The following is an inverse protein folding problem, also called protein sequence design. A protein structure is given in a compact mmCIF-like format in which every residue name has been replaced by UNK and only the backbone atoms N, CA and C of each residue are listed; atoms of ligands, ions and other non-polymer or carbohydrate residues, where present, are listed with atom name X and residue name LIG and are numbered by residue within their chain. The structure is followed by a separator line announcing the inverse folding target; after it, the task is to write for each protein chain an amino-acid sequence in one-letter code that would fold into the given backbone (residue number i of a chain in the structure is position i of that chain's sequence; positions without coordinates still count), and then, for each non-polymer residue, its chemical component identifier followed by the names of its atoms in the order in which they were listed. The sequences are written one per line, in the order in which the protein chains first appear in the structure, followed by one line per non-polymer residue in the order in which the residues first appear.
data_IF_177632154152
#
_entry.id   IF_177632154152
#
_cell.length_a   1.000
_cell.length_b   1.000
_cell.length_c   1.000
_cell.angle_alpha   90.00
_cell.angle_beta   90.00
_cell.angle_gamma   90.00
#
_symmetry.space_group_name_H-M   'P 1'
#
loop_
_entity.id
_entity.type
_entity.pdbx_description
1 polymer ?
#
# COMPACT_ATOMS: atom_id res chain seq x y z
N UNK A 1 -73.38 -32.55 19.36
CA UNK A 1 -73.95 -33.40 18.50
C UNK A 1 -74.05 -33.74 17.21
N UNK A 2 -73.01 -33.91 16.49
CA UNK A 2 -72.72 -34.56 15.17
C UNK A 2 -74.07 -34.64 13.90
N UNK A 3 -73.97 -33.69 12.93
CA UNK A 3 -74.64 -34.22 11.58
C UNK A 3 -73.60 -34.20 10.58
N UNK A 4 -73.40 -35.47 10.31
CA UNK A 4 -72.28 -36.24 9.57
C UNK A 4 -73.08 -36.45 8.34
N UNK A 5 -73.11 -35.91 7.35
CA UNK A 5 -74.11 -35.81 5.84
C UNK A 5 -73.09 -36.74 5.04
N UNK A 6 -73.49 -37.85 5.09
CA UNK A 6 -72.73 -38.75 3.36
C UNK A 6 -73.60 -38.23 2.58
N UNK A 7 -72.48 -37.31 1.14
CA UNK A 7 -72.98 -37.47 0.27
C UNK A 7 -72.64 -38.28 -0.35
N UNK A 8 -73.02 -39.61 -1.15
CA UNK A 8 -72.51 -40.47 -1.96
C UNK A 8 -72.28 -39.92 -3.26
N UNK A 9 -71.06 -39.45 -3.70
CA UNK A 9 -70.59 -39.44 -4.80
C UNK A 9 -70.68 -40.46 -6.14
N UNK A 10 -72.42 -40.65 -6.38
CA UNK A 10 -72.89 -41.69 -7.36
C UNK A 10 -73.08 -41.20 -8.88
N UNK A 11 -73.45 -40.11 -9.11
CA UNK A 11 -73.20 -39.10 -10.20
C UNK A 11 -72.17 -39.13 -10.75
N UNK A 12 -70.77 -39.32 -10.74
CA UNK A 12 -69.45 -39.18 -11.55
C UNK A 12 -69.77 -40.38 -13.00
N UNK A 13 -70.12 -39.64 -13.90
CA UNK A 13 -70.63 -39.90 -15.03
C UNK A 13 -68.61 -39.79 -15.98
N UNK A 14 -67.91 -41.38 -15.62
CA UNK A 14 -66.39 -41.36 -16.26
C UNK A 14 -66.09 -41.39 -17.72
N UNK A 15 -67.61 -40.73 -18.42
CA UNK A 15 -66.97 -40.41 -20.06
C UNK A 15 -66.52 -38.75 -20.10
N UNK A 16 -66.68 -38.18 -19.24
CA UNK A 16 -66.11 -36.56 -19.20
C UNK A 16 -65.13 -36.24 -18.63
N UNK A 17 -64.23 -36.84 -18.43
CA UNK A 17 -63.28 -36.52 -18.25
C UNK A 17 -62.32 -36.11 -19.07
N UNK A 18 -62.78 -34.80 -19.24
CA UNK A 18 -62.19 -33.40 -20.08
C UNK A 18 -60.54 -33.37 -19.13
N UNK A 19 -59.46 -33.58 -20.79
CA UNK A 19 -58.14 -33.71 -19.90
C UNK A 19 -57.94 -32.48 -19.13
N UNK A 20 -57.53 -32.89 -17.90
CA UNK A 20 -57.00 -31.62 -16.80
C UNK A 20 -55.99 -30.91 -17.50
N UNK A 21 -56.03 -29.96 -18.31
CA UNK A 21 -55.21 -29.04 -18.42
C UNK A 21 -53.97 -29.21 -17.92
N UNK A 22 -52.62 -30.34 -17.87
CA UNK A 22 -51.73 -30.35 -17.16
C UNK A 22 -51.05 -29.12 -17.06
N UNK A 23 -51.38 -28.08 -15.92
CA UNK A 23 -50.43 -26.73 -15.98
C UNK A 23 -48.72 -27.06 -15.77
N UNK A 24 -48.35 -26.95 -16.89
CA UNK A 24 -46.98 -27.25 -17.44
C UNK A 24 -45.80 -26.77 -16.14
N UNK A 25 -45.65 -27.52 -15.36
CA UNK A 25 -45.09 -27.14 -14.52
C UNK A 25 -43.55 -26.72 -15.37
N UNK A 26 -42.67 -25.43 -15.21
CA UNK A 26 -42.11 -24.71 -16.02
C UNK A 26 -40.64 -25.71 -15.67
N UNK A 27 -40.21 -26.19 -16.50
CA UNK A 27 -38.69 -27.16 -16.86
C UNK A 27 -37.84 -26.52 -16.68
N UNK A 28 -37.73 -26.17 -15.08
CA UNK A 28 -36.24 -24.99 -14.66
C UNK A 28 -34.86 -25.74 -15.38
N UNK A 29 -34.45 -24.93 -16.70
CA UNK A 29 -33.45 -25.32 -16.97
C UNK A 29 -32.37 -25.75 -16.42
N UNK A 30 -31.48 -26.74 -16.11
CA UNK A 30 -30.53 -26.98 -14.79
C UNK A 30 -29.44 -26.01 -15.05
N UNK A 31 -29.05 -25.84 -16.63
CA UNK A 31 -28.00 -25.26 -16.71
C UNK A 31 -27.67 -23.90 -16.44
N UNK A 32 -29.18 -22.69 -16.28
CA UNK A 32 -29.54 -22.05 -15.75
C UNK A 32 -28.77 -21.69 -14.27
N UNK A 33 -28.39 -22.84 -13.49
CA UNK A 33 -28.31 -22.82 -12.13
C UNK A 33 -26.71 -22.94 -11.83
N UNK A 34 -26.21 -23.88 -12.91
CA UNK A 34 -24.72 -23.85 -13.23
C UNK A 34 -24.07 -22.59 -13.86
N UNK A 35 -24.82 -21.93 -14.29
CA UNK A 35 -24.30 -20.67 -14.73
C UNK A 35 -24.27 -19.60 -13.46
N UNK A 36 -25.91 -19.50 -12.85
CA UNK A 36 -25.44 -18.65 -11.71
C UNK A 36 -24.22 -19.07 -10.31
N UNK A 37 -24.22 -20.39 -10.54
CA UNK A 37 -23.18 -20.91 -9.54
C UNK A 37 -21.62 -19.97 -10.19
N UNK A 38 -21.40 -20.40 -10.91
CA UNK A 38 -20.29 -20.14 -11.89
C UNK A 38 -20.08 -18.66 -11.99
N UNK A 39 -21.36 -17.43 -11.92
CA UNK A 39 -21.35 -16.40 -11.90
C UNK A 39 -20.38 -15.96 -10.31
N UNK A 40 -21.55 -16.69 -9.45
CA UNK A 40 -21.70 -16.52 -8.15
C UNK A 40 -20.17 -16.13 -7.82
N UNK A 41 -19.23 -17.99 -8.12
CA UNK A 41 -18.07 -17.85 -7.56
C UNK A 41 -17.10 -16.98 -8.40
N UNK A 42 -17.02 -16.48 -9.39
CA UNK A 42 -16.18 -15.47 -10.18
C UNK A 42 -16.76 -13.91 -9.66
N UNK A 43 -17.95 -13.86 -9.20
CA UNK A 43 -18.11 -12.11 -8.46
C UNK A 43 -17.46 -12.78 -6.92
N UNK A 44 -17.42 -13.66 -6.30
CA UNK A 44 -16.77 -13.82 -5.01
C UNK A 44 -15.29 -13.84 -5.16
N UNK A 45 -14.70 -14.61 -6.11
CA UNK A 45 -12.83 -14.55 -6.56
C UNK A 45 -12.80 -12.88 -6.59
N UNK A 46 -13.48 -11.84 -7.52
CA UNK A 46 -13.20 -10.39 -8.39
C UNK A 46 -13.44 -9.84 -6.90
N UNK A 47 -14.18 -10.26 -5.41
CA UNK A 47 -14.55 -9.37 -4.97
C UNK A 47 -13.15 -9.34 -3.72
N UNK A 48 -12.64 -10.48 -3.48
CA UNK A 48 -11.73 -10.75 -2.61
C UNK A 48 -10.49 -10.60 -3.53
N UNK A 49 -10.35 -10.49 -4.33
CA UNK A 49 -9.03 -10.29 -5.24
C UNK A 49 -8.92 -8.52 -4.71
N UNK A 50 -9.89 -7.83 -5.20
CA UNK A 50 -10.05 -5.92 -4.83
C UNK A 50 -9.56 -5.65 -3.67
N UNK A 51 -10.51 -6.87 -2.88
CA UNK A 51 -10.05 -6.38 -0.35
C UNK A 51 -8.96 -6.40 -0.80
N UNK A 52 -8.11 -7.59 -1.19
CA UNK A 52 -6.39 -7.90 -1.03
C UNK A 52 -6.10 -6.68 -1.85
N UNK A 53 -6.32 -6.32 -2.93
CA UNK A 53 -5.14 -5.40 -3.37
C UNK A 53 -5.39 -3.87 -3.16
N UNK A 54 -6.54 -3.29 -2.54
CA UNK A 54 -6.69 -2.60 -1.87
C UNK A 54 -6.18 -2.06 -0.27
N UNK A 55 -6.03 -3.41 0.21
CA UNK A 55 -5.38 -3.80 1.60
C UNK A 55 -3.61 -3.64 1.19
N UNK A 56 -3.62 -4.05 0.19
CA UNK A 56 -1.96 -3.76 -0.24
C UNK A 56 -1.69 -2.35 -0.19
N UNK A 57 -2.33 -1.85 -1.46
CA UNK A 57 -1.97 -0.31 -1.69
C UNK A 57 -1.86 0.43 -0.48
N UNK A 58 -2.68 0.27 0.97
CA UNK A 58 -3.32 1.13 2.03
C UNK A 58 -1.85 1.15 2.68
N UNK A 59 -1.75 -0.33 2.83
CA UNK A 59 -0.57 -0.85 3.67
C UNK A 59 0.86 0.04 2.74
N UNK A 60 1.22 0.07 2.16
CA UNK A 60 1.97 0.41 1.00
C UNK A 60 2.17 1.65 1.41
N UNK A 61 1.39 2.23 0.95
CA UNK A 61 0.66 3.83 0.92
C UNK A 61 1.40 4.48 2.35
N UNK A 62 0.82 3.68 3.57
CA UNK A 62 1.02 3.77 5.03
C UNK A 62 2.46 3.56 4.98
N UNK A 63 3.23 2.30 4.50
CA UNK A 63 4.54 2.02 4.97
C UNK A 63 5.38 3.39 4.13
N UNK A 64 4.74 3.93 3.09
CA UNK A 64 6.01 4.83 2.53
C UNK A 64 6.11 6.40 2.75
N UNK A 65 4.80 6.38 3.62
CA UNK A 65 4.11 7.58 4.35
C UNK A 65 5.52 7.76 5.34
N UNK A 66 5.27 6.84 6.29
CA UNK A 66 6.21 6.14 7.37
C UNK A 66 7.24 6.54 7.15
N UNK A 67 8.12 6.01 5.80
CA UNK A 67 9.38 6.14 5.58
C UNK A 67 9.65 7.41 5.33
N UNK A 68 9.06 8.32 4.60
CA UNK A 68 9.28 9.57 4.52
C UNK A 68 9.53 10.40 5.61
N UNK A 69 8.79 10.54 6.49
CA UNK A 69 8.26 11.07 7.83
C UNK A 69 9.21 10.90 8.53
N UNK A 70 10.28 9.25 8.71
CA UNK A 70 11.29 9.62 9.12
C UNK A 70 12.34 10.03 8.91
N UNK A 71 12.56 10.08 7.36
CA UNK A 71 13.30 10.28 6.34
C UNK A 71 13.66 12.13 6.48
N UNK A 72 12.74 12.09 6.58
CA UNK A 72 12.78 14.39 7.14
C UNK A 72 13.23 14.35 8.08
N UNK A 73 12.59 13.71 9.37
CA UNK A 73 13.07 14.06 10.88
C UNK A 73 14.43 13.75 10.57
N UNK A 74 15.23 12.56 10.25
CA UNK A 74 16.12 12.49 10.34
C UNK A 74 17.05 13.42 9.61
N UNK A 75 16.82 14.30 8.20
CA UNK A 75 17.56 15.13 7.77
C UNK A 75 17.13 16.94 9.06
N UNK A 76 15.90 16.83 9.20
CA UNK A 76 16.10 17.96 10.40
C UNK A 76 16.80 17.73 11.80
N UNK A 77 16.91 16.33 11.90
CA UNK A 77 17.85 16.14 13.18
C UNK A 77 19.33 16.33 13.44
N UNK A 78 19.15 15.72 11.91
CA UNK A 78 21.09 15.89 11.36
C UNK A 78 21.43 17.66 11.10
N UNK A 79 20.45 18.69 10.43
CA UNK A 79 20.29 19.85 10.33
C UNK A 79 20.72 20.87 11.54
N UNK A 80 19.89 20.17 13.05
CA UNK A 80 19.76 20.74 13.76
C UNK A 80 20.97 20.22 14.78
N UNK A 81 21.43 19.20 14.94
CA UNK A 81 22.61 18.57 15.10
C UNK A 81 21.38 17.65 16.81
N UNK A 82 20.74 17.57 16.45
CA UNK A 82 19.62 16.58 17.68
C UNK A 82 19.91 15.18 17.36
N UNK A 83 20.78 15.14 18.14
CA UNK A 83 21.58 13.88 18.55
C UNK A 83 20.47 12.62 19.24
N UNK A 84 19.21 13.43 20.05
CA UNK A 84 18.47 12.52 20.90
C UNK A 84 17.53 12.23 19.80
N UNK A 85 16.98 13.09 19.21
CA UNK A 85 15.81 12.67 18.13
C UNK A 85 16.46 12.09 17.02
N UNK A 86 17.33 12.19 16.84
CA UNK A 86 18.20 11.37 15.58
C UNK A 86 18.36 9.47 16.55
N UNK A 87 18.84 9.57 17.58
CA UNK A 87 18.63 8.28 17.95
C UNK A 87 17.72 7.67 18.40
N UNK A 88 16.19 8.40 18.26
CA UNK A 88 15.39 7.28 18.28
C UNK A 88 14.74 6.84 17.12
N UNK A 89 15.43 7.08 16.02
CA UNK A 89 15.24 6.76 14.72
C UNK A 89 16.29 5.55 14.27
N UNK A 90 16.96 4.97 15.35
CA UNK A 90 18.40 3.85 14.62
C UNK A 90 17.50 2.33 15.45
N UNK A 91 17.46 1.37 14.62
CA UNK A 91 17.54 0.39 14.67
C UNK A 91 18.12 -0.06 16.45
N UNK A 92 19.30 0.63 16.78
CA UNK A 92 19.92 0.02 18.02
C UNK A 92 20.42 -1.02 17.81
N UNK A 93 20.08 -2.08 16.74
CA UNK A 93 20.84 -3.18 16.34
C UNK A 93 22.54 -3.68 16.49
N UNK A 94 22.89 -2.35 16.34
CA UNK A 94 24.56 -2.37 16.38
C UNK A 94 24.90 -1.51 16.59
N UNK A 95 25.40 -1.03 18.21
CA UNK A 95 25.68 0.21 19.20
C UNK A 95 26.76 0.59 18.47
N UNK A 96 27.83 0.05 17.98
CA UNK A 96 29.07 0.44 16.99
C UNK A 96 28.54 1.29 15.89
N UNK A 97 27.68 1.03 15.01
CA UNK A 97 27.18 1.54 14.09
C UNK A 97 26.65 2.88 14.69
N UNK A 98 25.61 3.00 15.50
CA UNK A 98 24.78 3.64 16.15
C UNK A 98 25.99 4.97 16.79
N UNK A 99 26.56 4.65 17.61
CA UNK A 99 27.74 5.12 18.11
C UNK A 99 28.45 6.11 17.11
N UNK A 100 28.51 5.73 15.48
CA UNK A 100 29.27 6.12 14.79
C UNK A 100 28.34 7.38 13.65
N UNK A 101 26.90 6.97 13.88
CA UNK A 101 26.15 8.08 13.35
C UNK A 101 25.91 8.99 14.63
N UNK A 102 25.69 8.78 15.33
CA UNK A 102 25.47 9.78 16.41
C UNK A 102 26.69 10.84 16.62
N UNK A 103 28.14 10.01 16.28
CA UNK A 103 29.05 11.44 16.68
C UNK A 103 29.14 12.14 14.82
N UNK A 104 29.00 11.14 13.81
CA UNK A 104 28.55 12.23 12.37
C UNK A 104 27.46 13.30 12.98
N UNK A 105 26.65 13.25 13.25
CA UNK A 105 25.46 13.99 13.32
C UNK A 105 26.40 15.13 14.47
N UNK A 106 26.70 15.08 15.47
CA UNK A 106 27.67 16.21 16.38
C UNK A 106 28.14 16.63 15.48
N UNK A 107 28.87 16.08 14.63
CA UNK A 107 30.26 17.08 14.37
C UNK A 107 29.33 17.69 12.67
N UNK A 108 28.66 17.50 12.62
CA UNK A 108 27.52 18.28 11.22
C UNK A 108 28.14 17.15 10.01
N UNK A 109 28.69 16.27 10.13
CA UNK A 109 29.27 15.24 9.23
C UNK A 109 28.13 14.44 8.66
N UNK A 110 26.75 13.99 9.27
CA UNK A 110 26.09 13.32 8.28
C UNK A 110 25.68 13.60 6.63
N UNK A 111 25.75 14.99 6.38
CA UNK A 111 25.52 15.32 5.01
C UNK A 111 26.85 16.62 4.43
N UNK A 112 27.76 16.44 5.25
CA UNK A 112 28.70 17.25 5.18
C UNK A 112 29.84 16.74 3.94
N UNK A 113 30.49 17.25 3.39
CA UNK A 113 31.05 16.55 2.15
C UNK A 113 31.88 17.84 1.47
N UNK A 114 32.94 18.52 2.83
CA UNK A 114 33.06 19.78 2.80
C UNK A 114 34.69 19.10 2.63
N UNK A 115 35.38 17.71 2.70
CA UNK A 115 36.61 16.97 2.41
C UNK A 115 36.30 16.76 1.09
N UNK A 116 35.63 17.30 0.01
CA UNK A 116 35.45 17.14 -1.34
C UNK A 116 35.05 18.42 -1.93
N UNK A 117 35.10 19.66 -1.09
CA UNK A 117 34.99 20.79 -1.75
C UNK A 117 33.62 21.07 -2.17
N UNK A 118 32.51 20.26 -1.38
CA UNK A 118 30.71 19.88 -1.74
C UNK A 118 30.68 20.29 -0.27
N UNK A 119 29.59 21.59 -0.82
CA UNK A 119 28.53 22.63 0.02
C UNK A 119 27.85 21.88 -0.25
N UNK A 120 26.48 21.72 0.50
CA UNK A 120 25.39 21.08 0.57
C UNK A 120 24.48 22.29 0.17
N UNK A 121 23.66 22.80 -0.99
CA UNK A 121 23.01 23.68 -1.33
C UNK A 121 21.11 23.37 -0.99
N UNK A 122 20.66 22.18 -0.90
CA UNK A 122 19.39 22.28 -0.04
C UNK A 122 19.67 20.94 1.28
N UNK A 123 18.88 21.86 2.38
CA UNK A 123 18.91 21.67 3.54
C UNK A 123 17.73 21.17 4.22
N UNK A 124 16.80 21.78 3.77
CA UNK A 124 14.95 22.26 4.14
C UNK A 124 14.01 21.64 3.26
N UNK A 125 14.50 21.46 2.26
CA UNK A 125 13.04 20.71 1.78
C UNK A 125 13.09 19.23 1.81
N UNK A 126 11.32 19.26 2.62
CA UNK A 126 11.02 17.86 3.13
C UNK A 126 9.98 17.19 1.40
N UNK A 127 11.31 15.92 1.89
CA UNK A 127 10.28 15.09 0.93
C UNK A 127 9.01 14.82 1.10
N UNK A 128 8.23 14.62 0.01
CA UNK A 128 6.98 14.35 0.13
C UNK A 128 6.68 13.42 -0.90
N UNK A 129 5.59 12.86 -1.18
CA UNK A 129 4.59 11.74 -1.65
C UNK A 129 4.88 12.29 -3.19
N UNK A 130 4.52 13.40 -3.34
CA UNK A 130 4.78 14.01 -4.98
C UNK A 130 5.93 14.01 -5.61
N UNK A 131 7.52 13.52 -4.54
CA UNK A 131 8.76 13.18 -4.85
C UNK A 131 8.95 11.38 -5.61
N UNK A 132 7.70 10.87 -4.65
CA UNK A 132 7.80 9.50 -4.92
C UNK A 132 6.92 9.49 -6.36
N UNK A 133 5.84 9.86 -6.60
CA UNK A 133 4.91 10.17 -7.60
C UNK A 133 5.91 10.75 -9.03
N UNK A 134 6.37 11.32 -9.18
CA UNK A 134 7.30 12.18 -9.82
C UNK A 134 8.99 11.31 -10.36
N UNK A 135 9.01 10.54 -9.37
CA UNK A 135 10.48 9.69 -9.10
C UNK A 135 11.72 10.36 -9.33
N UNK A 136 11.48 11.54 -8.53
CA UNK A 136 12.51 12.27 -8.04
C UNK A 136 13.35 11.38 -7.07
N UNK A 137 12.87 10.69 -6.28
CA UNK A 137 12.64 9.73 -5.01
C UNK A 137 12.00 8.55 -5.58
N UNK A 138 12.69 7.48 -4.94
CA UNK A 138 12.55 6.09 -5.60
C UNK A 138 12.72 4.87 -3.89
N UNK A 139 11.44 4.99 -3.04
CA UNK A 139 11.26 3.80 -2.38
C UNK A 139 10.89 2.73 -2.99
N UNK A 140 11.78 1.16 -2.33
CA UNK A 140 11.69 0.32 -2.65
C UNK A 140 11.53 -0.45 -1.25
N UNK A 141 10.32 -0.99 -0.99
CA UNK A 141 9.79 -1.51 0.23
C UNK A 141 10.28 -3.22 -0.25
N UNK A 142 10.52 -3.80 0.90
CA UNK A 142 10.71 -5.55 1.40
C UNK A 142 9.34 -6.07 0.93
N UNK A 143 8.79 -7.29 0.84
CA UNK A 143 8.14 -7.79 0.48
C UNK A 143 7.16 -8.03 2.07
N UNK A 144 7.79 -7.86 2.92
CA UNK A 144 7.08 -8.19 3.96
C UNK A 144 7.04 -6.67 5.30
N UNK A 145 7.57 -5.62 3.90
CA UNK A 145 7.13 -4.63 4.73
C UNK A 145 7.94 -4.11 5.79
N UNK A 146 9.33 -4.67 6.24
CA UNK A 146 9.74 -4.09 6.94
C UNK A 146 11.52 -3.39 7.08
N UNK A 147 12.05 -3.33 5.93
CA UNK A 147 12.89 -2.66 5.55
C UNK A 147 12.58 -2.14 4.62
N UNK A 148 12.96 -0.98 4.00
CA UNK A 148 12.86 0.17 2.75
C UNK A 148 14.66 0.34 2.38
N UNK A 149 14.61 0.53 1.40
CA UNK A 149 15.55 1.23 0.59
C UNK A 149 15.14 2.83 0.23
N UNK A 150 15.81 3.98 0.37
CA UNK A 150 15.15 5.16 -0.71
C UNK A 150 16.45 5.69 -1.11
N UNK A 151 15.94 6.65 -2.12
CA UNK A 151 16.99 6.81 -2.98
C UNK A 151 16.59 8.14 -3.52
N UNK A 152 17.57 9.18 -3.37
CA UNK A 152 17.06 10.50 -3.60
C UNK A 152 18.39 11.16 -4.21
N UNK A 153 18.25 12.49 -4.57
CA UNK A 153 19.35 13.24 -5.32
C UNK A 153 19.06 14.10 -4.35
N UNK A 154 20.76 14.54 -3.66
CA UNK A 154 21.02 15.55 -3.34
C UNK A 154 22.33 16.95 -3.85
N UNK A 155 21.72 17.98 -3.80
CA UNK A 155 22.20 18.75 -4.48
C UNK A 155 23.46 19.33 -3.47
N UNK A 156 25.16 19.77 -4.35
CA UNK A 156 25.70 19.83 -3.84
C UNK A 156 26.50 21.28 -4.54
N UNK A 157 27.24 22.69 -4.16
CA UNK A 157 27.76 23.45 -4.87
C UNK A 157 29.15 23.26 -4.41
N UNK A 158 30.08 23.01 -5.85
CA UNK A 158 31.03 23.08 -5.96
C UNK A 158 31.75 23.98 -6.44
N UNK A 159 33.34 24.61 -5.73
CA UNK A 159 34.01 25.63 -6.23
C UNK A 159 34.91 24.93 -7.24
N UNK A 160 34.40 25.68 -8.68
CA UNK A 160 35.36 25.51 -9.58
C UNK A 160 36.66 26.08 -10.11
N UNK A 161 36.54 27.11 -9.06
CA UNK A 161 37.80 28.25 -9.09
C UNK A 161 37.34 30.13 -9.69
N UNK A 162 38.25 30.80 -9.35
CA UNK A 162 37.64 32.26 -9.38
C UNK A 162 36.79 32.55 -9.34
N UNK A 163 35.99 32.27 -7.62
CA UNK A 163 34.70 32.47 -7.71
C UNK A 163 33.29 31.83 -7.91
N UNK A 164 33.77 31.16 -8.62
CA UNK A 164 32.83 30.40 -9.79
C UNK A 164 32.41 29.24 -9.07
N UNK A 165 30.84 28.84 -8.71
CA UNK A 165 30.25 27.51 -8.22
C UNK A 165 29.03 27.05 -9.11
N UNK A 166 29.56 25.73 -9.58
CA UNK A 166 28.70 24.70 -10.44
C UNK A 166 27.53 23.85 -9.27
N UNK A 167 26.82 23.66 -9.49
CA UNK A 167 25.47 22.74 -8.96
C UNK A 167 26.14 21.27 -9.89
N UNK A 168 25.95 20.59 -8.54
CA UNK A 168 26.19 18.81 -8.98
C UNK A 168 25.40 18.35 -8.03
N UNK A 169 24.82 17.11 -8.47
CA UNK A 169 23.61 16.54 -7.73
C UNK A 169 24.27 15.05 -7.47
N UNK A 170 24.16 14.28 -6.42
CA UNK A 170 24.86 13.18 -5.71
C UNK A 170 23.47 12.10 -5.55
N UNK A 171 23.39 10.97 -6.02
CA UNK A 171 22.56 9.91 -5.64
C UNK A 171 22.62 9.31 -4.39
N UNK A 172 21.93 9.80 -3.50
CA UNK A 172 22.35 8.79 -1.86
C UNK A 172 21.16 7.96 -1.64
N UNK A 173 20.97 6.75 -1.24
CA UNK A 173 20.69 5.89 -0.32
C UNK A 173 20.96 5.55 0.90
N UNK A 174 19.16 5.68 1.47
CA UNK A 174 19.22 5.59 3.17
C UNK A 174 18.55 4.33 2.77
N UNK A 175 18.33 3.15 4.12
CA UNK A 175 18.14 2.19 4.47
C UNK A 175 17.83 1.75 6.10
#
# INVERSE_FOLDING_TARGET
MSNFNWQTDDDVNWDDLEPATATAVPRRHPWITYVLIVVGVVTAVALIYRQVNQRIETATANATGDILASHNLVQQAGADRDVEVFNTLLSGVDDAWVEAQSELVQQNGLFDRSAFDLARLSADTAVTQADVDNGTVNVELNPELNAAEMTFWQEYAVNIGNGVTETVQLKQTAV
#
